data_IF_905971878816
#
_entry.id   IF_905971878816
#
_cell.length_a   1.000
_cell.length_b   1.000
_cell.length_c   1.000
_cell.angle_alpha   90.00
_cell.angle_beta   90.00
_cell.angle_gamma   90.00
#
_symmetry.space_group_name_H-M   'P 1'
#
loop_
_entity.id
_entity.type
_entity.pdbx_description
1 polymer ?
#
# COMPACT_ATOMS: atom_id res chain seq x y z
N UNK A 1 -38.18 -20.48 -5.00
CA UNK A 1 -36.60 -21.14 -4.93
C UNK A 1 -35.91 -20.04 -5.53
N UNK A 2 -35.59 -19.05 -4.60
CA UNK A 2 -34.35 -18.04 -5.43
C UNK A 2 -33.05 -18.46 -5.61
N UNK A 3 -32.36 -18.58 -6.53
CA UNK A 3 -31.10 -18.24 -7.01
C UNK A 3 -30.47 -17.27 -6.67
N UNK A 4 -29.56 -16.67 -4.95
CA UNK A 4 -28.88 -16.10 -4.63
C UNK A 4 -27.54 -16.20 -5.80
N UNK A 5 -27.70 -15.96 -7.09
CA UNK A 5 -26.36 -15.26 -7.93
C UNK A 5 -25.17 -14.58 -7.15
N UNK A 6 -24.58 -15.33 -6.76
CA UNK A 6 -23.14 -14.64 -5.76
C UNK A 6 -22.13 -14.13 -7.34
N UNK A 7 -22.56 -12.93 -6.68
CA UNK A 7 -21.44 -11.65 -8.18
C UNK A 7 -20.53 -12.33 -7.83
N UNK A 8 -19.70 -12.14 -8.82
CA UNK A 8 -18.38 -13.05 -9.15
C UNK A 8 -17.44 -11.25 -8.77
N UNK A 9 -16.65 -11.59 -7.86
CA UNK A 9 -15.57 -10.04 -7.35
C UNK A 9 -14.85 -9.76 -8.66
N UNK A 10 -14.95 -8.34 -8.60
CA UNK A 10 -14.21 -7.97 -9.44
C UNK A 10 -12.68 -7.60 -9.09
N UNK A 11 -11.51 -7.71 -10.15
CA UNK A 11 -10.41 -7.19 -9.67
C UNK A 11 -10.07 -6.08 -8.54
N UNK A 12 -10.62 -5.01 -8.83
CA UNK A 12 -10.82 -3.88 -7.73
C UNK A 12 -11.51 -4.45 -6.79
N UNK A 13 -12.34 -5.08 -6.55
CA UNK A 13 -13.04 -5.81 -5.17
C UNK A 13 -12.11 -6.22 -4.38
N UNK A 14 -11.58 -7.07 -5.14
CA UNK A 14 -9.86 -7.69 -4.23
C UNK A 14 -9.14 -7.05 -3.63
N UNK A 15 -8.56 -5.73 -4.72
CA UNK A 15 -8.05 -4.52 -4.58
C UNK A 15 -8.25 -3.97 -3.04
N UNK A 16 -9.66 -3.72 -3.01
CA UNK A 16 -10.32 -2.75 -1.98
C UNK A 16 -10.49 -3.72 -0.74
N UNK A 17 -10.59 -5.03 -0.81
CA UNK A 17 -10.13 -5.92 0.38
C UNK A 17 -9.30 -6.37 0.82
N UNK A 18 -7.79 -6.35 0.38
CA UNK A 18 -6.51 -6.45 0.56
C UNK A 18 -6.05 -4.92 0.86
N UNK A 19 -6.72 -3.59 0.29
CA UNK A 19 -6.09 -2.68 0.67
C UNK A 19 -6.96 -2.63 2.59
N UNK A 20 -8.04 -2.68 2.63
CA UNK A 20 -8.89 -2.93 4.19
C UNK A 20 -7.87 -4.04 4.80
N UNK A 21 -7.67 -5.26 4.61
CA UNK A 21 -6.52 -5.94 5.09
C UNK A 21 -5.38 -5.46 5.70
N UNK A 22 -4.80 -4.54 4.95
CA UNK A 22 -3.66 -3.90 4.99
C UNK A 22 -3.63 -2.82 5.69
N UNK A 23 -4.68 -2.13 6.10
CA UNK A 23 -5.20 -1.15 7.14
C UNK A 23 -5.45 -0.12 6.07
N UNK A 24 -5.77 0.42 5.48
CA UNK A 24 -5.84 1.38 4.36
C UNK A 24 -7.79 1.65 3.75
N UNK A 25 -7.86 2.38 3.51
CA UNK A 25 -9.37 3.10 2.51
C UNK A 25 -8.96 3.95 1.47
N UNK A 26 -9.18 3.30 0.43
CA UNK A 26 -9.08 3.44 -0.87
C UNK A 26 -9.71 5.02 -1.14
N UNK A 27 -9.00 6.25 -1.46
CA UNK A 27 -9.75 7.20 -2.22
C UNK A 27 -10.13 7.30 -3.42
N UNK A 28 -10.71 8.71 -4.22
CA UNK A 28 -11.37 8.17 -5.26
C UNK A 28 -10.14 8.69 -6.64
N UNK A 29 -9.06 9.09 -6.46
CA UNK A 29 -7.88 9.02 -6.97
C UNK A 29 -7.13 7.91 -6.78
N UNK A 30 -6.85 7.05 -5.79
CA UNK A 30 -6.75 5.43 -5.70
C UNK A 30 -7.31 4.43 -6.41
N UNK A 31 -8.61 4.65 -6.76
CA UNK A 31 -9.68 4.00 -7.43
C UNK A 31 -9.08 4.22 -8.96
N UNK A 32 -8.94 5.24 -9.46
CA UNK A 32 -8.19 5.65 -11.11
C UNK A 32 -7.05 4.62 -11.40
N UNK A 33 -6.12 4.99 -9.64
CA UNK A 33 -4.51 4.29 -9.59
C UNK A 33 -4.71 3.07 -10.15
N UNK A 34 -5.76 2.34 -9.25
CA UNK A 34 -5.84 0.73 -9.35
C UNK A 34 -6.64 -0.13 -10.06
N UNK A 35 -7.72 1.47 -11.04
CA UNK A 35 -8.18 0.41 -11.96
C UNK A 35 -7.00 0.74 -13.47
N UNK A 36 -6.19 1.36 -13.78
CA UNK A 36 -4.99 1.54 -14.83
C UNK A 36 -3.98 0.40 -14.40
N UNK A 37 -3.63 0.22 -13.07
CA UNK A 37 -3.16 -0.97 -13.22
C UNK A 37 -2.91 -2.14 -13.56
N UNK A 38 -4.63 -2.61 -12.80
CA UNK A 38 -5.22 -3.79 -13.13
C UNK A 38 -5.71 -4.04 -14.32
N UNK A 39 -5.71 -2.97 -15.34
CA UNK A 39 -5.79 -2.92 -16.54
C UNK A 39 -3.95 -3.33 -17.36
N UNK A 40 -3.19 -2.32 -16.73
CA UNK A 40 -1.63 -3.02 -16.84
C UNK A 40 -1.42 -4.18 -17.02
N UNK A 41 -1.98 -5.02 -16.32
CA UNK A 41 -1.75 -6.34 -15.74
C UNK A 41 -1.47 -6.55 -14.25
N UNK A 42 -1.09 -5.78 -13.64
CA UNK A 42 -0.87 -6.15 -12.16
C UNK A 42 -1.81 -7.23 -11.36
N UNK A 43 -1.63 -7.76 -10.51
CA UNK A 43 -2.32 -8.34 -9.77
C UNK A 43 -3.14 -7.71 -8.78
N UNK A 44 -3.94 -8.05 -7.93
CA UNK A 44 -4.99 -7.46 -7.19
C UNK A 44 -4.23 -7.11 -5.53
N UNK A 45 -3.02 -8.28 -5.49
CA UNK A 45 -2.17 -7.92 -4.37
C UNK A 45 -1.16 -6.51 -5.24
N UNK A 46 -0.66 -6.62 -5.92
CA UNK A 46 0.43 -5.89 -6.32
C UNK A 46 0.21 -4.52 -6.41
N UNK A 47 -1.07 -4.32 -6.94
CA UNK A 47 -1.83 -3.20 -7.02
C UNK A 47 -1.95 -2.61 -5.37
N UNK A 48 -2.89 -3.51 -4.59
CA UNK A 48 -3.11 -3.08 -2.90
C UNK A 48 -1.84 -2.88 -2.36
N UNK A 49 -0.69 -3.82 -2.72
CA UNK A 49 0.50 -3.29 -2.03
C UNK A 49 1.45 -1.98 -2.45
N UNK A 50 1.10 -1.38 -3.75
CA UNK A 50 1.61 -0.29 -4.43
C UNK A 50 1.20 1.04 -3.67
N UNK A 51 -0.41 0.92 -3.55
CA UNK A 51 -1.07 1.64 -2.98
C UNK A 51 -0.98 1.44 -1.64
N UNK A 52 -0.70 1.04 -0.54
CA UNK A 52 -0.35 1.13 0.87
C UNK A 52 0.74 1.65 1.10
N UNK A 53 2.19 1.01 0.19
CA UNK A 53 3.33 1.76 0.83
C UNK A 53 3.24 3.56 -0.05
N UNK A 54 2.96 3.12 -0.72
CA UNK A 54 2.63 4.91 -1.41
C UNK A 54 2.42 5.88 0.17
N UNK A 55 0.94 5.11 0.35
CA UNK A 55 0.53 6.00 1.38
C UNK A 55 1.26 6.36 3.01
N UNK A 56 2.07 4.96 3.03
CA UNK A 56 2.52 5.15 4.43
C UNK A 56 3.95 6.16 4.08
N UNK A 57 4.21 5.91 2.71
CA UNK A 57 5.53 7.17 2.65
C UNK A 57 5.30 8.41 2.60
N UNK A 58 4.03 8.72 1.83
CA UNK A 58 3.07 10.01 2.41
C UNK A 58 2.69 10.23 3.68
N UNK A 59 2.56 9.24 4.43
CA UNK A 59 1.76 9.71 6.20
C UNK A 59 3.63 10.09 6.87
N UNK A 60 4.49 9.42 6.51
CA UNK A 60 5.55 9.60 6.58
C UNK A 60 6.63 11.05 6.79
N UNK A 61 6.30 11.67 5.26
CA UNK A 61 6.36 12.73 4.81
C UNK A 61 5.74 13.67 5.39
N UNK A 62 4.71 13.61 5.54
CA UNK A 62 3.45 14.36 6.35
C UNK A 62 3.73 14.60 7.77
N UNK A 63 3.99 13.77 8.47
CA UNK A 63 4.43 13.54 9.87
C UNK A 63 6.31 14.42 10.13
N UNK A 64 6.77 15.54 8.79
CA UNK A 64 7.95 15.80 9.08
C UNK A 64 9.02 15.19 9.96
N UNK A 65 9.33 15.96 11.06
CA UNK A 65 10.01 15.82 12.02
C UNK A 65 9.51 15.05 13.60
N UNK A 66 7.92 14.75 12.83
CA UNK A 66 7.18 14.07 14.60
C UNK A 66 8.06 12.51 14.76
N UNK A 67 8.70 12.56 15.47
CA UNK A 67 9.09 11.40 15.74
C UNK A 67 8.51 10.08 16.27
N UNK A 68 7.10 10.72 17.39
CA UNK A 68 6.15 10.24 17.92
C UNK A 68 5.27 9.95 16.82
N UNK A 69 4.88 10.14 16.18
CA UNK A 69 4.50 9.71 14.63
C UNK A 69 4.72 8.89 14.27
N UNK A 70 6.36 9.17 13.45
CA UNK A 70 6.91 8.30 13.17
C UNK A 70 7.44 6.78 13.40
N UNK A 71 7.32 7.03 14.47
CA UNK A 71 7.74 5.92 15.85
C UNK A 71 6.08 5.37 15.26
N UNK A 72 5.28 5.56 15.46
CA UNK A 72 3.89 4.69 15.42
C UNK A 72 3.88 3.95 14.24
N UNK A 73 4.36 4.54 12.78
CA UNK A 73 3.93 3.91 11.58
C UNK A 73 4.71 2.56 11.30
N UNK A 74 5.72 2.41 12.19
CA UNK A 74 6.91 1.54 12.52
C UNK A 74 5.69 0.20 12.71
N UNK A 75 5.40 -0.51 13.64
CA UNK A 75 4.56 -1.54 13.45
C UNK A 75 4.06 -1.84 12.71
N UNK A 76 2.86 -0.89 12.31
CA UNK A 76 2.09 -0.78 11.10
C UNK A 76 3.13 -1.64 9.59
N UNK A 77 3.71 -1.13 9.27
CA UNK A 77 5.28 -1.12 8.45
C UNK A 77 5.62 -2.36 9.04
N UNK A 78 5.61 -3.12 9.94
CA UNK A 78 6.40 -4.68 9.99
C UNK A 78 5.06 -5.44 9.45
N UNK A 79 3.90 -5.49 9.97
CA UNK A 79 3.08 -5.58 9.63
C UNK A 79 2.09 -5.98 7.94
N UNK A 80 2.85 -4.75 7.28
CA UNK A 80 2.60 -4.57 6.06
C UNK A 80 3.81 -6.06 5.49
N UNK A 81 4.93 -5.63 5.70
CA UNK A 81 5.90 -6.45 5.31
C UNK A 81 5.10 -8.21 5.19
N UNK A 82 5.06 -8.54 6.50
CA UNK A 82 4.01 -9.53 7.17
C UNK A 82 3.34 -10.43 6.08
N UNK A 83 2.30 -9.31 5.68
CA UNK A 83 0.97 -9.63 4.60
C UNK A 83 1.60 -9.89 3.07
N UNK A 84 2.89 -8.91 2.62
CA UNK A 84 3.47 -8.87 1.31
C UNK A 84 4.45 -9.97 1.42
N UNK A 85 4.75 -10.79 2.46
CA UNK A 85 5.20 -12.12 2.31
C UNK A 85 4.21 -13.22 2.46
N UNK A 86 3.04 -13.15 2.91
CA UNK A 86 1.68 -14.08 3.00
C UNK A 86 1.37 -14.13 1.81
N UNK A 87 1.56 -12.65 0.89
CA UNK A 87 0.83 -12.98 -0.48
C UNK A 87 1.89 -13.54 -1.70
N UNK A 88 3.00 -13.04 -1.59
CA UNK A 88 4.59 -14.32 -1.83
C UNK A 88 3.80 -15.81 -2.39
N UNK A 89 4.08 -15.82 -1.05
CA UNK A 89 4.24 -17.56 -0.65
C UNK A 89 2.55 -18.41 -1.10
N UNK A 90 1.94 -17.44 -1.17
CA UNK A 90 0.22 -17.84 -2.09
C UNK A 90 0.30 -17.77 -3.40
N UNK A 91 1.53 -16.95 -4.02
CA UNK A 91 1.12 -16.87 -5.27
C UNK A 91 0.28 -15.88 -5.73
N UNK A 92 -0.09 -15.14 -4.78
CA UNK A 92 -0.65 -13.58 -5.41
C UNK A 92 0.27 -12.20 -5.56
N UNK A 93 1.25 -12.42 -5.35
CA UNK A 93 2.54 -11.75 -6.31
C UNK A 93 2.98 -12.09 -7.04
N UNK A 94 3.86 -11.36 -8.20
CA UNK A 94 5.17 -11.98 -8.87
C UNK A 94 6.77 -11.72 -7.26
N UNK A 95 6.99 -12.33 -7.69
CA UNK A 95 8.27 -12.31 -7.01
C UNK A 95 9.33 -11.01 -6.86
N UNK A 96 9.34 -10.97 -8.48
CA UNK A 96 10.35 -9.69 -8.40
C UNK A 96 9.16 -7.95 -7.81
N UNK A 97 7.87 -8.41 -8.08
CA UNK A 97 7.26 -7.12 -7.05
C UNK A 97 7.24 -7.36 -6.27
N UNK A 98 7.50 -8.67 -5.20
CA UNK A 98 7.28 -8.25 -3.84
C UNK A 98 8.60 -7.87 -3.40
N UNK A 99 9.58 -8.39 -4.02
CA UNK A 99 11.16 -7.65 -3.72
C UNK A 99 11.01 -6.41 -3.36
N UNK A 100 10.64 -5.82 -4.62
CA UNK A 100 10.53 -4.46 -5.09
C UNK A 100 9.95 -3.77 -3.64
N UNK A 101 8.10 -4.75 -3.57
CA UNK A 101 7.19 -3.50 -2.60
C UNK A 101 8.13 -3.90 -1.61
N UNK A 102 8.25 -4.59 -0.91
CA UNK A 102 8.94 -5.05 0.35
C UNK A 102 10.00 -4.17 0.92
N UNK A 103 10.95 -4.24 -0.07
CA UNK A 103 12.15 -3.23 0.02
C UNK A 103 11.88 -1.59 0.44
N UNK A 104 11.01 -1.23 -0.63
CA UNK A 104 10.64 -0.16 -0.25
C UNK A 104 9.29 0.19 1.15
N UNK A 105 8.73 -1.00 1.53
CA UNK A 105 7.92 -0.63 2.88
C UNK A 105 9.52 -0.68 3.85
N UNK A 106 10.33 -1.90 3.34
CA UNK A 106 11.33 -1.62 4.77
C UNK A 106 11.90 -0.81 4.87
N UNK A 107 12.43 0.10 3.33
CA UNK A 107 13.41 1.48 3.55
C UNK A 107 12.41 2.85 4.11
N UNK A 108 10.92 3.08 3.55
CA UNK A 108 10.55 4.01 4.24
C UNK A 108 10.19 3.57 6.18
N UNK A 109 10.30 2.49 6.16
CA UNK A 109 9.79 2.36 8.00
C UNK A 109 11.31 2.32 8.84
N UNK A 110 12.46 2.04 8.27
CA UNK A 110 13.53 1.94 8.73
C UNK A 110 14.16 3.52 9.37
N UNK A 111 14.11 3.92 10.34
CA UNK A 111 15.30 5.40 10.82
C UNK A 111 16.26 5.27 10.28
N UNK A 112 16.77 5.09 8.93
CA UNK A 112 17.94 5.65 8.42
C UNK A 112 18.37 6.99 7.78
N UNK A 113 19.67 7.04 7.22
CA UNK A 113 20.25 8.11 6.26
C UNK A 113 19.15 7.78 4.97
N UNK A 114 18.56 6.85 4.99
CA UNK A 114 18.00 6.21 3.54
C UNK A 114 16.64 6.56 3.31
N UNK A 115 15.90 6.59 4.42
CA UNK A 115 14.91 6.62 4.37
C UNK A 115 14.17 7.69 3.61
N UNK A 116 14.49 8.86 3.81
CA UNK A 116 14.32 10.25 3.46
C UNK A 116 14.41 10.37 1.84
N UNK A 117 15.65 9.51 1.68
CA UNK A 117 15.87 9.31 -0.46
C UNK A 117 14.83 8.27 -0.88
N UNK A 118 13.80 7.26 -0.19
CA UNK A 118 13.08 6.44 -0.73
C UNK A 118 11.66 7.08 -0.32
N UNK A 119 11.68 7.95 0.53
CA UNK A 119 10.47 8.61 0.18
C UNK A 119 10.10 9.25 -0.60
N UNK A 120 11.23 10.19 -1.13
CA UNK A 120 11.60 11.11 -2.03
C UNK A 120 11.27 10.27 -3.79
N UNK A 121 12.00 9.05 -3.45
CA UNK A 121 11.63 8.43 -4.92
C UNK A 121 10.30 7.92 -5.31
N UNK A 122 9.28 7.33 -3.64
CA UNK A 122 8.36 6.78 -4.35
C UNK A 122 7.06 8.04 -4.68
N UNK A 123 7.49 8.96 -3.88
CA UNK A 123 6.30 10.49 -4.04
C UNK A 123 6.77 11.32 -5.01
N UNK A 124 7.64 11.19 -5.98
CA UNK A 124 8.16 11.57 -7.13
C UNK A 124 7.19 10.64 -8.76
N UNK A 125 6.77 9.87 -7.78
CA UNK A 125 5.98 8.88 -8.79
C UNK A 125 4.72 9.80 -9.31
N UNK A 126 4.68 10.35 -11.16
CA UNK A 126 4.40 11.55 -11.38
C UNK A 126 2.68 10.78 -11.56
N UNK A 127 2.00 9.64 -11.11
CA UNK A 127 0.90 9.35 -11.10
C UNK A 127 0.66 8.94 -9.54
N UNK A 128 1.46 8.31 -8.96
CA UNK A 128 0.78 7.61 -7.49
C UNK A 128 1.02 8.46 -6.41
N UNK A 129 2.31 9.20 -6.68
CA UNK A 129 3.20 10.35 -5.86
C UNK A 129 2.06 11.57 -5.35
N UNK A 130 1.09 12.14 -6.94
CA UNK A 130 0.55 13.22 -7.30
C UNK A 130 -0.29 13.83 -6.29
N UNK A 131 -1.32 12.60 -6.10
CA UNK A 131 -2.12 12.69 -4.71
C UNK A 131 -2.10 11.89 -3.84
N UNK A 132 -2.87 12.06 -2.66
CA UNK A 132 -3.21 10.80 -2.17
C UNK A 132 -3.93 9.74 -2.29
N UNK A 133 -3.86 8.45 -2.42
CA UNK A 133 -4.27 7.41 -3.00
C UNK A 133 -5.31 6.86 -1.92
N UNK A 134 -4.49 6.69 -0.83
CA UNK A 134 -5.93 5.76 0.82
C UNK A 134 -4.98 6.42 1.59
N UNK A 135 -6.28 6.50 2.97
CA UNK A 135 -6.24 6.75 4.14
C UNK A 135 -6.12 5.83 5.04
N UNK A 136 -4.54 5.92 5.57
CA UNK A 136 -4.82 4.77 6.79
C UNK A 136 -5.99 4.84 7.73
N UNK A 137 -6.13 3.46 8.06
CA UNK A 137 -7.49 2.98 9.02
C UNK A 137 -6.44 3.11 10.28
N UNK A 138 -5.19 3.32 10.54
CA UNK A 138 -4.13 3.70 12.13
C UNK A 138 -4.25 4.47 12.43
N UNK A 139 -4.91 5.48 13.12
CA UNK A 139 -4.55 6.86 13.77
C UNK A 139 -3.11 6.46 14.26
N UNK A 140 -1.93 7.37 14.00
CA UNK A 140 -0.51 7.37 14.20
C UNK A 140 -0.30 8.14 15.43
N UNK A 141 -1.25 9.38 15.55
CA UNK A 141 -1.14 10.63 16.44
C UNK A 141 -1.47 9.95 17.83
N UNK A 142 0.04 10.03 17.88
CA UNK A 142 0.06 9.92 20.01
C UNK A 142 -0.17 11.15 20.64
#
# INVERSE_FOLDING_TARGET
MFSIFKKKKTGLDIVLHNLTMMGYDILPHGITVATAELASGYRPAEVASHIAFTTMARDIHEARDNFLTISAIYPHGMALLDVLKDCKDNHLMNPAQWENDSTAVYRIITLDEQQLEWIGKILNDPVAGKNRLATSRIEYQV
#
